data_IF_132920100464
#
_entry.id   IF_132920100464
#
_cell.length_a   1.000
_cell.length_b   1.000
_cell.length_c   1.000
_cell.angle_alpha   90.00
_cell.angle_beta   90.00
_cell.angle_gamma   90.00
#
_symmetry.space_group_name_H-M   'P 1'
#
loop_
_entity.id
_entity.type
_entity.pdbx_description
1 polymer ?
#
# COMPACT_ATOMS: atom_id res chain seq x y z
N UNK A 1 7.50 -4.85 -18.88
CA UNK A 1 7.84 -5.95 -17.43
C UNK A 1 7.45 -4.96 -15.94
N UNK A 2 6.80 -5.54 -15.12
CA UNK A 2 6.38 -4.72 -14.01
C UNK A 2 7.77 -4.55 -12.95
N UNK A 3 8.05 -3.46 -12.38
CA UNK A 3 9.41 -3.16 -11.46
C UNK A 3 9.17 -4.14 -10.31
N UNK A 4 9.59 -4.94 -10.43
CA UNK A 4 9.77 -5.42 -8.49
C UNK A 4 10.60 -4.16 -7.68
N UNK A 5 9.81 -3.38 -6.85
CA UNK A 5 10.60 -2.76 -5.73
C UNK A 5 10.90 -3.24 -4.16
N UNK A 6 12.31 -3.01 -3.85
CA UNK A 6 12.99 -3.74 -3.48
C UNK A 6 12.25 -2.85 -1.70
N UNK A 7 13.06 -2.83 -0.10
CA UNK A 7 12.79 -2.38 0.83
C UNK A 7 13.19 -1.18 0.69
N UNK A 8 14.59 -1.11 0.25
CA UNK A 8 15.33 0.24 -0.01
C UNK A 8 14.75 1.05 -0.38
N UNK A 9 14.36 0.60 -2.25
CA UNK A 9 13.39 1.57 -3.15
C UNK A 9 12.42 1.98 -2.52
N UNK A 10 11.51 0.97 -1.56
CA UNK A 10 10.01 1.41 -1.49
C UNK A 10 10.36 2.81 -0.07
N UNK A 11 11.50 2.39 0.81
CA UNK A 11 12.08 3.24 1.87
C UNK A 11 12.36 4.82 1.33
N UNK A 12 13.09 4.78 0.08
CA UNK A 12 13.60 6.17 -0.92
C UNK A 12 12.69 7.01 -1.38
N UNK A 13 11.23 6.33 -1.52
CA UNK A 13 10.13 6.58 -2.28
C UNK A 13 9.33 7.46 -1.27
N UNK A 14 9.20 6.92 -0.18
CA UNK A 14 8.47 7.09 1.22
C UNK A 14 9.36 8.56 1.85
N UNK A 15 10.25 8.40 1.88
CA UNK A 15 11.35 9.59 2.25
C UNK A 15 11.20 10.48 1.54
N UNK A 16 11.08 10.70 0.07
CA UNK A 16 10.94 11.68 -0.59
C UNK A 16 9.64 12.33 -1.06
N UNK A 17 8.73 11.53 -0.01
CA UNK A 17 7.10 12.09 -0.11
C UNK A 17 7.03 12.57 0.92
N UNK A 18 7.61 12.40 2.16
CA UNK A 18 7.61 12.58 3.89
C UNK A 18 6.47 13.88 4.21
N UNK A 19 6.80 15.17 3.52
CA UNK A 19 6.55 16.35 3.70
C UNK A 19 5.42 16.60 2.90
N UNK A 20 5.07 15.58 1.74
CA UNK A 20 3.87 16.25 0.58
C UNK A 20 2.24 16.10 1.30
N UNK A 21 1.73 17.29 0.93
CA UNK A 21 0.56 17.90 1.43
C UNK A 21 -0.41 16.75 0.95
N UNK A 22 -1.53 16.47 1.33
CA UNK A 22 -2.60 15.65 0.13
C UNK A 22 -3.69 16.42 -0.81
N UNK A 23 -3.67 16.44 -1.75
CA UNK A 23 -4.47 17.08 -2.50
C UNK A 23 -6.02 16.92 -2.00
N UNK A 24 -7.04 17.76 -3.27
CA UNK A 24 -8.15 17.34 -2.80
C UNK A 24 -8.50 15.47 -3.77
N UNK A 25 -7.90 15.21 -4.66
CA UNK A 25 -7.84 14.31 -4.87
C UNK A 25 -8.01 13.26 -4.35
N UNK A 26 -6.87 13.16 -3.44
CA UNK A 26 -5.95 11.68 -2.40
C UNK A 26 -6.48 11.99 -1.38
N UNK A 27 -7.10 12.96 -0.59
CA UNK A 27 -7.49 13.56 0.58
C UNK A 27 -8.52 11.77 1.64
N UNK A 28 -9.49 11.75 0.47
CA UNK A 28 -10.14 10.57 1.08
C UNK A 28 -9.17 9.30 1.54
N UNK A 29 -7.78 9.15 0.61
CA UNK A 29 -7.48 8.05 0.74
C UNK A 29 -6.07 8.02 1.54
N UNK A 30 -6.10 9.37 2.62
CA UNK A 30 -4.91 9.41 3.29
C UNK A 30 -4.86 9.09 4.67
N UNK A 31 -5.23 7.62 4.93
CA UNK A 31 -5.82 7.07 6.30
C UNK A 31 -4.28 6.43 6.76
N UNK A 32 -3.84 6.34 7.61
CA UNK A 32 -2.56 6.02 8.19
C UNK A 32 -3.02 4.08 8.09
N UNK A 33 -3.93 3.69 8.26
CA UNK A 33 -4.22 2.80 8.32
C UNK A 33 -4.50 2.08 6.69
N UNK A 34 -4.98 0.75 6.49
CA UNK A 34 -5.67 0.19 5.49
C UNK A 34 -7.29 0.49 5.30
N UNK A 35 -7.45 0.86 3.98
CA UNK A 35 -8.67 1.18 4.01
C UNK A 35 -9.49 0.70 2.82
N UNK A 36 -10.79 0.35 2.30
CA UNK A 36 -11.65 -0.46 1.52
C UNK A 36 -12.11 1.03 0.64
N UNK A 37 -11.84 0.95 -0.53
CA UNK A 37 -12.31 1.92 -1.84
C UNK A 37 -13.34 1.35 -2.79
N UNK A 38 -13.29 0.02 -3.10
CA UNK A 38 -14.69 -0.56 -3.81
C UNK A 38 -15.82 0.48 -3.35
N UNK A 39 -16.12 0.38 -4.98
CA UNK A 39 -17.18 0.97 -5.02
C UNK A 39 -17.37 2.65 -5.55
N UNK A 40 -16.57 3.42 -4.59
CA UNK A 40 -15.96 4.44 -4.39
C UNK A 40 -14.75 5.41 -5.15
N UNK A 41 -13.74 4.90 -4.73
CA UNK A 41 -12.76 5.34 -5.95
C UNK A 41 -12.00 4.18 -6.95
N UNK A 42 -11.70 4.80 -8.18
CA UNK A 42 -10.78 3.73 -9.19
C UNK A 42 -9.89 3.78 -9.41
N UNK A 43 -8.92 3.26 -8.55
CA UNK A 43 -7.40 2.97 -8.00
C UNK A 43 -7.00 3.23 -9.58
N UNK A 44 -7.06 2.91 -10.44
CA UNK A 44 -6.36 3.08 -11.74
C UNK A 44 -5.82 4.70 -11.90
N UNK A 45 -6.38 5.25 -11.32
CA UNK A 45 -6.73 6.82 -11.51
C UNK A 45 -5.37 7.31 -10.60
N UNK A 46 -4.36 6.42 -9.61
CA UNK A 46 -3.30 6.80 -9.22
C UNK A 46 -2.29 6.16 -10.23
N UNK A 47 -1.29 6.75 -10.32
CA UNK A 47 0.20 5.97 -11.08
C UNK A 47 0.52 5.03 -10.57
N UNK A 48 0.64 3.72 -11.21
CA UNK A 48 1.49 2.31 -11.00
C UNK A 48 3.40 3.02 -10.80
N UNK A 49 3.96 2.57 -9.72
CA UNK A 49 5.32 3.00 -9.78
C UNK A 49 5.71 1.65 -9.79
N UNK A 50 5.30 0.54 -9.06
CA UNK A 50 5.89 -0.90 -8.90
C UNK A 50 5.05 -1.93 -7.84
N UNK A 51 5.64 -2.76 -7.99
CA UNK A 51 5.20 -3.97 -7.28
C UNK A 51 6.05 -4.05 -6.20
N UNK A 52 5.64 -4.85 -4.70
CA UNK A 52 6.29 -5.56 -3.85
C UNK A 52 6.28 -7.18 -4.22
N UNK A 53 5.31 -7.38 -5.18
CA UNK A 53 5.07 -8.85 -5.40
C UNK A 53 5.90 -9.80 -6.00
N UNK A 54 6.83 -10.53 -5.56
CA UNK A 54 8.02 -11.10 -6.27
C UNK A 54 7.44 -12.28 -7.54
N UNK A 55 7.87 -12.15 -9.26
CA UNK A 55 7.29 -12.78 -9.38
C UNK A 55 7.92 -14.24 -10.12
N UNK A 56 6.39 -15.21 -9.66
CA UNK A 56 6.88 -16.50 -9.75
C UNK A 56 6.65 -16.63 -8.24
N UNK A 57 6.32 -15.95 -7.28
CA UNK A 57 6.37 -15.99 -5.65
C UNK A 57 5.27 -16.75 -5.61
N UNK A 58 5.11 -17.73 -4.55
CA UNK A 58 3.82 -18.54 -4.06
C UNK A 58 3.56 -17.38 -3.11
N UNK A 59 1.78 -17.21 -2.91
CA UNK A 59 0.75 -16.60 -2.25
C UNK A 59 1.44 -16.87 -0.76
N UNK A 60 1.82 -16.00 0.63
CA UNK A 60 2.19 -16.32 1.13
C UNK A 60 0.79 -15.43 2.38
N UNK A 61 0.23 -16.07 3.16
CA UNK A 61 -1.03 -15.39 4.15
C UNK A 61 -0.39 -15.01 5.51
N UNK A 62 0.95 -15.61 5.61
CA UNK A 62 1.74 -15.14 7.15
C UNK A 62 1.63 -13.03 7.03
N UNK A 63 0.97 -12.92 8.52
CA UNK A 63 1.04 -11.57 8.62
C UNK A 63 1.83 -11.49 9.89
N UNK A 64 1.97 -9.84 10.10
CA UNK A 64 3.18 -9.62 11.21
C UNK A 64 2.55 -8.26 11.81
N UNK A 65 1.83 -8.58 12.72
CA UNK A 65 1.13 -7.81 14.06
C UNK A 65 1.76 -7.49 15.44
N UNK A 66 2.94 -6.94 15.79
CA UNK A 66 3.83 -6.99 16.75
C UNK A 66 2.54 -5.88 17.52
N UNK A 67 2.86 -6.18 18.83
CA UNK A 67 2.39 -5.16 19.96
C UNK A 67 0.67 -4.89 20.05
N UNK A 68 0.33 -6.05 19.93
CA UNK A 68 -1.11 -6.27 19.68
C UNK A 68 -1.69 -5.48 18.56
N UNK A 69 -0.89 -5.16 17.56
CA UNK A 69 -1.67 -4.59 16.20
C UNK A 69 -2.30 -5.53 15.37
N UNK A 70 -3.57 -5.15 14.37
CA UNK A 70 -4.15 -6.04 13.21
C UNK A 70 -3.91 -5.36 11.96
N UNK A 71 -4.08 -6.19 10.98
CA UNK A 71 -3.78 -5.57 10.13
C UNK A 71 -4.60 -3.97 9.76
N UNK A 72 -6.15 -3.99 10.56
CA UNK A 72 -6.17 -2.31 9.90
C UNK A 72 -5.91 -1.27 11.28
N UNK A 73 -4.92 -1.78 11.97
CA UNK A 73 -4.47 -0.89 12.79
C UNK A 73 -3.56 0.53 12.51
N UNK A 74 -3.56 1.37 12.62
CA UNK A 74 -2.91 2.42 11.86
C UNK A 74 -1.56 2.73 12.13
N UNK A 75 -0.91 2.05 13.41
CA UNK A 75 0.64 1.55 13.78
C UNK A 75 1.08 0.51 13.36
N UNK A 76 0.27 -0.35 12.79
CA UNK A 76 0.99 -1.57 12.36
C UNK A 76 2.04 -1.67 10.92
N UNK A 77 3.05 -2.47 11.37
CA UNK A 77 4.24 -1.94 10.42
C UNK A 77 3.82 -2.32 9.11
N UNK A 78 5.05 -2.03 8.34
CA UNK A 78 4.65 -2.50 7.02
C UNK A 78 5.65 -3.33 6.68
N UNK A 79 5.26 -4.50 6.60
CA UNK A 79 6.02 -5.58 7.00
C UNK A 79 5.91 -6.17 5.15
N UNK A 80 6.97 -5.66 4.38
CA UNK A 80 6.82 -5.94 2.80
C UNK A 80 7.49 -7.40 2.56
N UNK A 81 7.74 -8.41 3.69
CA UNK A 81 7.93 -9.49 3.34
C UNK A 81 6.52 -10.37 4.23
N UNK A 82 5.71 -9.98 4.20
CA UNK A 82 4.62 -10.71 5.04
C UNK A 82 3.06 -9.86 4.11
N UNK A 83 2.17 -10.60 4.62
CA UNK A 83 0.95 -10.61 3.80
C UNK A 83 0.26 -9.41 4.80
N UNK A 84 -0.73 -8.20 3.93
CA UNK A 84 -0.59 -8.47 2.74
C UNK A 84 0.30 -7.57 1.51
N UNK A 85 1.53 -7.18 2.62
CA UNK A 85 2.32 -6.39 1.91
C UNK A 85 3.10 -6.61 0.66
N UNK A 86 3.54 -7.91 0.71
CA UNK A 86 4.29 -8.81 -0.49
C UNK A 86 3.69 -8.76 -2.01
N UNK A 87 1.51 -8.55 -1.65
CA UNK A 87 0.89 -8.57 -3.18
C UNK A 87 0.67 -7.40 -3.12
N UNK A 88 1.48 -6.27 -2.83
CA UNK A 88 0.88 -4.90 -2.71
C UNK A 88 1.34 -4.78 -3.96
N UNK A 89 0.78 -3.60 -4.82
CA UNK A 89 1.52 -2.55 -5.69
C UNK A 89 1.51 -1.32 -5.16
N UNK A 90 2.53 -0.47 -5.83
CA UNK A 90 3.11 0.70 -4.90
C UNK A 90 2.28 1.88 -6.28
N UNK A 91 1.74 3.00 -5.69
CA UNK A 91 1.00 4.13 -6.68
C UNK A 91 1.58 5.07 -6.13
N UNK A 92 1.34 5.95 -6.78
CA UNK A 92 1.19 7.93 -6.49
C UNK A 92 0.16 8.68 -7.36
N UNK A 93 -0.29 9.54 -6.34
CA UNK A 93 -1.46 10.28 -7.00
C UNK A 93 -0.74 11.50 -8.09
N UNK A 94 -1.42 11.20 -9.15
CA UNK A 94 -0.43 12.39 -10.27
C UNK A 94 -0.65 13.88 -10.01
N UNK A 95 -1.84 14.21 -8.94
CA UNK A 95 -1.90 15.67 -8.58
C UNK A 95 -0.40 16.22 -7.47
N UNK A 96 -0.43 15.16 -6.80
CA UNK A 96 0.36 15.88 -5.44
C UNK A 96 1.78 15.01 -5.29
N UNK A 97 1.46 13.75 -5.80
CA UNK A 97 2.91 12.75 -5.91
C UNK A 97 2.83 11.99 -4.40
N UNK A 98 1.77 11.91 -3.17
CA UNK A 98 1.61 11.00 -2.52
C UNK A 98 1.59 10.00 -2.85
N UNK A 99 2.13 8.77 -2.52
CA UNK A 99 2.06 7.18 -2.54
C UNK A 99 1.72 6.27 -1.58
N UNK A 100 0.83 5.12 -2.20
CA UNK A 100 0.50 4.26 -1.23
C UNK A 100 0.70 3.11 -1.64
N UNK A 101 0.00 1.91 -0.70
CA UNK A 101 0.06 0.80 -1.44
C UNK A 101 -1.45 0.55 -1.61
N UNK A 102 -1.66 -0.46 -2.47
CA UNK A 102 -2.60 -1.07 -2.78
C UNK A 102 -3.15 -2.62 -3.36
N UNK A 103 -3.69 -3.30 -2.84
CA UNK A 103 -3.88 -4.78 -3.03
C UNK A 103 -5.61 -4.83 -3.40
N UNK A 104 -5.36 -5.58 -3.90
CA UNK A 104 -6.99 -6.66 -4.29
C UNK A 104 -7.27 -7.87 -3.37
N UNK A 105 -8.42 -7.61 -2.35
CA UNK A 105 -8.62 -8.74 -1.54
C UNK A 105 -10.21 -9.49 -2.23
N UNK A 106 -9.94 -10.98 -2.47
CA UNK A 106 -10.72 -11.73 -3.10
C UNK A 106 -11.32 -12.19 -2.36
N UNK A 107 -12.04 -12.05 -2.01
CA UNK A 107 -13.48 -12.70 -0.75
C UNK A 107 -14.26 -13.29 -2.11
N UNK A 108 -14.81 -14.86 -1.42
CA UNK A 108 -15.18 -15.82 -1.99
C UNK A 108 -16.70 -14.86 -3.00
N UNK A 109 -17.53 -14.41 -2.87
CA UNK A 109 -18.02 -13.50 -3.72
C UNK A 109 -17.97 -12.43 -3.66
N UNK A 110 -16.69 -11.73 -3.18
CA UNK A 110 -16.75 -9.85 -3.83
C UNK A 110 -15.10 -9.72 -3.93
N UNK A 111 -14.71 -8.74 -4.48
CA UNK A 111 -13.43 -8.19 -4.95
C UNK A 111 -13.55 -7.10 -4.40
N UNK A 112 -12.24 -6.38 -3.18
CA UNK A 112 -12.61 -5.47 -1.98
C UNK A 112 -11.08 -4.92 -2.45
N UNK A 113 -10.94 -4.06 -3.05
CA UNK A 113 -9.55 -2.51 -3.59
C UNK A 113 -9.35 -1.68 -1.99
N UNK A 114 -8.04 -2.25 -1.49
CA UNK A 114 -7.79 -2.25 -0.15
C UNK A 114 -6.61 -0.74 -0.58
N UNK A 115 -6.65 0.57 0.27
CA UNK A 115 -5.64 1.65 -0.31
C UNK A 115 -4.77 1.46 1.41
N UNK A 116 -3.23 2.42 1.80
CA UNK A 116 -2.84 2.05 2.94
C UNK A 116 -2.12 3.57 2.40
N UNK A 117 -2.11 4.58 2.96
CA UNK A 117 -0.71 5.58 2.32
C UNK A 117 0.35 5.37 3.50
N UNK A 118 1.68 5.26 2.54
CA UNK A 118 3.09 5.30 2.86
C UNK A 118 3.58 5.61 3.67
N UNK A 119 3.86 5.41 5.25
CA UNK A 119 4.58 6.18 5.76
C UNK A 119 6.12 5.38 6.23
N UNK A 120 7.26 6.02 5.32
CA UNK A 120 8.17 5.78 6.12
C UNK A 120 8.89 5.30 7.68
N UNK A 121 8.00 5.47 8.50
CA UNK A 121 8.51 5.38 9.99
C UNK A 121 7.80 3.86 10.18
N UNK A 122 6.68 3.14 9.40
CA UNK A 122 6.22 2.23 9.64
C UNK A 122 7.15 0.63 8.43
N UNK A 123 7.85 1.03 7.60
CA UNK A 123 8.61 0.11 6.62
C UNK A 123 9.24 -0.82 7.76
N UNK A 124 9.39 -1.97 7.48
CA UNK A 124 9.88 -2.73 8.20
C UNK A 124 10.56 -4.04 7.03
#
# INVERSE_FOLDING_TARGET
MIPKLSRHQLLDIAMSRKDVQPCEECVPLCCPGWISVSGYFDVRKLKFLGTLKAKGAEERWDEYHPNGTNLWSVEAPIAIDHHPYDRSDVRECTHCTRVFLHYTEYGGYYLDERIRALNPKLIV
#
